data_IF_828814588996
#
_entry.id   IF_828814588996
#
_cell.length_a   1.000
_cell.length_b   1.000
_cell.length_c   1.000
_cell.angle_alpha   90.00
_cell.angle_beta   90.00
_cell.angle_gamma   90.00
#
_symmetry.space_group_name_H-M   'P 1'
#
loop_
_entity.id
_entity.type
_entity.pdbx_description
1 polymer ?
#
# COMPACT_ATOMS: atom_id res chain seq x y z
N UNK A 1 1.29 29.22 18.81
CA UNK A 1 1.68 28.24 17.82
C UNK A 1 0.80 27.85 17.33
N UNK A 2 0.34 28.00 15.99
CA UNK A 2 -0.54 27.64 14.73
C UNK A 2 0.36 26.32 14.16
N UNK A 3 -0.50 24.89 14.80
CA UNK A 3 0.11 23.56 13.78
C UNK A 3 -0.32 24.01 12.27
N UNK A 4 0.87 23.42 11.57
CA UNK A 4 1.08 23.64 9.94
C UNK A 4 -0.19 22.81 9.43
N UNK A 5 -1.15 22.87 8.67
CA UNK A 5 -1.78 22.02 7.81
C UNK A 5 -1.22 20.87 7.21
N UNK A 6 -0.88 20.17 7.80
CA UNK A 6 -0.39 18.64 7.35
C UNK A 6 -1.09 18.66 5.93
N UNK A 7 -0.10 18.60 5.29
CA UNK A 7 -0.39 18.84 3.48
C UNK A 7 -1.36 17.31 3.58
N UNK A 8 -2.53 17.09 2.78
CA UNK A 8 -3.53 16.30 2.62
C UNK A 8 -2.48 15.46 1.45
N UNK A 9 -2.17 14.79 1.48
CA UNK A 9 -2.09 13.19 0.26
C UNK A 9 -2.78 13.76 -1.06
N UNK A 10 -2.12 13.74 -1.88
CA UNK A 10 -3.10 14.17 -2.89
C UNK A 10 -4.13 13.26 -3.37
N UNK A 11 -5.14 13.40 -3.68
CA UNK A 11 -6.33 12.18 -3.90
C UNK A 11 -5.81 11.99 -5.27
N UNK A 12 -6.25 10.75 -5.06
CA UNK A 12 -5.63 10.11 -6.50
C UNK A 12 -7.09 9.38 -7.34
N UNK A 13 -7.15 9.47 -8.66
CA UNK A 13 -8.33 9.59 -9.57
C UNK A 13 -8.17 7.91 -9.68
N UNK A 14 -8.79 6.92 -9.30
CA UNK A 14 -8.33 5.34 -9.72
C UNK A 14 -8.18 5.12 -11.56
N UNK A 15 -9.79 6.09 -12.01
CA UNK A 15 -9.91 5.31 -12.94
C UNK A 15 -8.54 5.90 -14.12
N UNK A 16 -7.85 7.02 -13.84
CA UNK A 16 -6.87 7.80 -14.39
C UNK A 16 -5.67 7.51 -14.20
N UNK A 17 -5.13 6.74 -12.59
CA UNK A 17 -4.18 7.23 -12.10
C UNK A 17 -3.09 5.84 -12.56
N UNK A 18 -1.57 5.78 -12.69
CA UNK A 18 -1.13 5.22 -12.93
C UNK A 18 -0.11 4.40 -11.54
N UNK A 19 -0.04 3.60 -11.11
CA UNK A 19 -0.34 2.75 -9.91
C UNK A 19 0.72 1.35 -9.82
N UNK A 20 2.05 1.69 -9.19
CA UNK A 20 2.82 0.49 -8.59
C UNK A 20 2.49 -0.68 -7.74
N UNK A 21 2.67 -1.54 -8.10
CA UNK A 21 2.40 -2.54 -7.12
C UNK A 21 3.41 -3.57 -6.97
N UNK A 22 4.00 -3.03 -5.46
CA UNK A 22 5.64 -3.49 -5.30
C UNK A 22 5.28 -4.89 -3.94
N UNK A 23 5.81 -5.63 -4.48
CA UNK A 23 6.06 -7.07 -2.95
C UNK A 23 6.68 -8.39 -3.51
N UNK A 24 6.89 -8.69 -2.33
CA UNK A 24 7.32 -10.06 -2.22
C UNK A 24 6.24 -11.13 -3.34
N UNK A 25 7.00 -12.07 -4.27
CA UNK A 25 6.10 -12.55 -5.06
C UNK A 25 4.98 -13.12 -4.51
N UNK A 26 4.93 -13.51 -3.02
CA UNK A 26 3.76 -14.23 -2.73
C UNK A 26 2.79 -13.42 -2.40
N UNK A 27 2.82 -12.00 -1.87
CA UNK A 27 2.25 -10.96 -1.77
C UNK A 27 1.66 -10.11 -3.21
N UNK A 28 2.45 -9.99 -4.20
CA UNK A 28 1.70 -9.48 -5.62
C UNK A 28 0.29 -10.22 -5.64
N UNK A 29 -0.04 -11.37 -6.01
CA UNK A 29 -1.03 -11.64 -6.28
C UNK A 29 -2.55 -10.94 -5.53
N UNK A 30 -2.15 -10.74 -3.95
CA UNK A 30 -2.61 -10.54 -2.79
C UNK A 30 -3.33 -8.54 -3.25
N UNK A 31 -2.28 -8.19 -3.55
CA UNK A 31 -2.01 -6.88 -4.31
C UNK A 31 -3.01 -6.32 -5.57
N UNK A 32 -2.39 -6.94 -6.37
CA UNK A 32 -3.43 -7.23 -7.84
C UNK A 32 -5.05 -7.34 -7.86
N UNK A 33 -5.16 -8.18 -6.51
CA UNK A 33 -6.57 -8.93 -6.38
C UNK A 33 -6.90 -7.58 -5.88
N UNK A 34 -6.55 -6.74 -5.06
CA UNK A 34 -7.17 -5.72 -4.05
C UNK A 34 -6.69 -4.23 -5.32
N UNK A 35 -6.38 -4.20 -5.99
CA UNK A 35 -6.25 -3.08 -6.92
C UNK A 35 -7.20 -3.45 -8.00
N UNK A 36 -7.18 -4.61 -8.88
CA UNK A 36 -8.25 -4.86 -9.33
C UNK A 36 -9.86 -4.51 -8.86
N UNK A 37 -10.31 -5.21 -7.77
CA UNK A 37 -11.17 -4.77 -7.46
C UNK A 37 -11.71 -2.92 -7.16
N UNK A 38 -10.35 -2.45 -6.65
CA UNK A 38 -10.65 -1.24 -6.67
C UNK A 38 -11.00 -0.48 -7.74
N UNK A 39 -11.11 -1.22 -8.94
CA UNK A 39 -11.25 -0.49 -10.18
C UNK A 39 -10.09 0.25 -10.98
N UNK A 40 -8.82 -0.67 -10.62
CA UNK A 40 -7.76 0.06 -11.53
C UNK A 40 -7.56 -0.91 -12.62
N UNK A 41 -7.08 -0.15 -13.41
CA UNK A 41 -6.74 -1.06 -15.08
C UNK A 41 -5.82 -1.40 -14.47
N UNK A 42 -5.38 -2.72 -14.78
CA UNK A 42 -4.59 -3.86 -15.51
C UNK A 42 -3.31 -2.91 -16.18
N UNK A 43 -3.68 -2.33 -17.63
CA UNK A 43 -2.81 -1.60 -18.48
C UNK A 43 -1.75 -0.33 -17.33
N UNK A 44 -2.58 0.11 -16.03
CA UNK A 44 -1.91 1.06 -15.74
C UNK A 44 -0.94 0.90 -14.78
N UNK A 45 -1.27 -0.34 -14.18
CA UNK A 45 -0.39 -0.98 -13.34
C UNK A 45 1.03 -1.34 -13.47
N UNK A 46 2.10 -1.06 -12.64
CA UNK A 46 2.96 -1.45 -12.56
C UNK A 46 3.72 -2.55 -11.50
N UNK A 47 3.77 -3.84 -11.86
CA UNK A 47 3.99 -4.67 -10.86
C UNK A 47 5.56 -4.92 -10.69
N UNK A 48 6.18 -4.64 -10.04
CA UNK A 48 7.32 -4.80 -9.30
C UNK A 48 7.84 -5.91 -7.97
N UNK A 49 8.61 -6.90 -7.95
CA UNK A 49 8.88 -7.53 -7.26
C UNK A 49 9.80 -6.72 -5.93
N UNK A 50 9.77 -6.83 -4.92
CA UNK A 50 10.72 -5.98 -4.53
C UNK A 50 12.11 -6.16 -3.81
N UNK A 51 12.18 -7.77 -4.37
CA UNK A 51 13.79 -8.85 -4.32
C UNK A 51 14.36 -7.84 -5.73
N UNK A 52 13.18 -7.79 -6.71
CA UNK A 52 14.18 -6.93 -7.92
C UNK A 52 14.12 -5.72 -7.64
N UNK A 53 15.54 -4.77 -7.91
CA UNK A 53 15.54 -3.72 -8.59
C UNK A 53 15.01 -3.30 -9.76
N UNK A 54 14.18 -2.19 -9.48
CA UNK A 54 13.93 -1.42 -11.18
C UNK A 54 14.69 -1.33 -11.63
N UNK A 55 14.74 -1.51 -12.86
CA UNK A 55 15.80 -0.58 -13.57
C UNK A 55 16.10 1.07 -14.00
N UNK A 56 16.94 1.26 -13.53
CA UNK A 56 17.26 2.53 -13.63
C UNK A 56 17.11 3.44 -14.36
N UNK A 57 16.74 3.01 -15.59
CA UNK A 57 16.37 3.45 -17.05
C UNK A 57 14.69 4.33 -17.29
N UNK A 58 14.09 2.91 -16.23
CA UNK A 58 12.41 2.94 -16.11
C UNK A 58 12.02 4.06 -15.41
N UNK A 59 11.31 4.74 -16.35
CA UNK A 59 10.74 6.06 -15.57
C UNK A 59 8.93 5.65 -15.61
N UNK A 60 8.47 6.02 -14.68
CA UNK A 60 7.08 5.87 -14.41
C UNK A 60 6.46 6.92 -13.91
N UNK A 61 5.38 7.42 -13.69
CA UNK A 61 4.70 8.34 -13.32
C UNK A 61 3.66 8.44 -12.18
N UNK A 62 3.67 7.08 -11.65
CA UNK A 62 2.44 6.93 -10.78
C UNK A 62 2.36 7.53 -9.76
N UNK A 63 0.73 8.09 -9.25
CA UNK A 63 0.36 8.45 -8.20
C UNK A 63 -0.11 7.52 -6.80
N UNK A 64 -0.15 6.18 -6.86
CA UNK A 64 -0.28 5.57 -6.25
C UNK A 64 0.48 4.08 -6.16
N UNK A 65 1.24 4.29 -4.99
CA UNK A 65 2.27 2.74 -4.73
C UNK A 65 1.49 2.36 -3.68
N UNK A 66 1.30 0.96 -3.97
CA UNK A 66 1.03 -0.17 -2.83
C UNK A 66 2.17 -1.47 -2.75
N UNK A 67 2.82 -0.77 -1.50
CA UNK A 67 3.75 -1.55 -1.05
C UNK A 67 3.62 -2.93 -0.62
N UNK A 68 3.71 -4.27 -0.60
CA UNK A 68 4.13 -5.54 0.64
C UNK A 68 4.82 -6.41 0.33
N UNK A 69 5.87 -6.40 1.65
CA UNK A 69 7.08 -6.78 2.06
C UNK A 69 6.81 -7.60 2.76
N UNK A 70 7.91 -8.62 3.16
CA UNK A 70 7.86 -9.49 4.36
C UNK A 70 8.73 -8.90 4.99
N UNK A 71 9.14 -9.10 6.07
CA UNK A 71 9.67 -8.60 7.13
C UNK A 71 10.82 -9.86 8.12
N UNK A 72 11.94 -10.02 7.46
CA UNK A 72 12.51 -11.01 8.14
C UNK A 72 12.96 -10.80 9.81
N UNK A 73 12.71 -11.79 10.57
CA UNK A 73 12.98 -11.31 12.09
C UNK A 73 12.33 -10.10 12.64
N UNK A 74 13.33 -9.12 13.39
CA UNK A 74 13.05 -7.98 14.39
C UNK A 74 13.05 -6.82 13.85
N UNK A 75 13.58 -6.83 12.52
CA UNK A 75 13.36 -5.22 11.77
C UNK A 75 12.18 -4.68 12.04
N UNK A 76 12.67 -3.17 12.56
CA UNK A 76 11.09 -2.58 12.96
C UNK A 76 10.55 -2.39 11.30
N UNK A 77 9.18 -2.82 11.51
CA UNK A 77 8.64 -2.50 10.55
C UNK A 77 8.72 -1.09 10.14
N UNK A 78 8.15 -0.12 10.59
CA UNK A 78 8.44 1.52 9.92
C UNK A 78 9.87 1.20 8.66
N UNK A 79 10.80 0.86 10.14
CA UNK A 79 11.88 1.05 8.94
C UNK A 79 12.17 0.20 7.76
N UNK A 80 11.49 -0.74 7.37
CA UNK A 80 11.43 -2.07 6.42
C UNK A 80 10.42 -1.46 5.74
N UNK A 81 9.53 -0.36 5.91
CA UNK A 81 8.28 -0.15 4.94
C UNK A 81 9.33 1.63 4.23
N UNK A 82 10.02 2.59 5.00
CA UNK A 82 10.40 3.52 4.43
C UNK A 82 11.35 2.52 3.85
N UNK A 83 12.24 1.83 3.85
CA UNK A 83 13.28 1.12 2.86
C UNK A 83 13.08 0.90 1.38
N UNK A 84 11.57 0.06 1.76
CA UNK A 84 10.63 -0.62 0.48
C UNK A 84 10.21 0.79 -0.34
N UNK A 85 10.18 1.74 0.40
CA UNK A 85 9.16 3.11 -0.24
C UNK A 85 10.32 4.04 -0.76
N UNK A 86 11.37 4.08 -0.03
CA UNK A 86 13.02 4.65 -1.22
C UNK A 86 13.07 4.04 -2.46
N UNK A 87 12.83 2.54 -2.29
CA UNK A 87 13.33 1.75 -3.43
C UNK A 87 12.77 2.12 -4.81
N UNK A 88 11.21 2.63 -4.49
CA UNK A 88 10.02 2.66 -5.79
C UNK A 88 10.40 4.10 -5.80
N UNK A 89 10.71 5.26 -5.03
CA UNK A 89 10.26 6.41 -5.16
C UNK A 89 10.56 7.11 -6.60
N UNK A 90 11.73 6.37 -7.49
CA UNK A 90 11.66 7.07 -8.86
C UNK A 90 11.00 6.65 -9.52
N UNK A 91 9.91 6.27 -9.23
CA UNK A 91 9.05 5.61 -10.28
C UNK A 91 7.15 6.31 -9.84
N UNK A 92 7.76 7.32 -8.74
CA UNK A 92 6.40 8.05 -8.43
C UNK A 92 6.33 9.75 -8.56
N UNK A 93 5.36 10.09 -8.47
CA UNK A 93 5.40 11.38 -8.84
C UNK A 93 5.46 12.01 -7.26
N UNK A 94 5.85 13.27 -7.12
CA UNK A 94 6.21 14.16 -5.86
C UNK A 94 5.33 13.91 -4.50
N UNK A 95 3.82 13.73 -5.10
CA UNK A 95 2.58 13.76 -3.70
C UNK A 95 2.45 12.42 -4.37
N UNK A 96 3.10 11.50 -4.74
CA UNK A 96 2.27 9.93 -5.42
C UNK A 96 2.04 9.67 -3.45
N UNK A 97 0.48 8.74 -3.77
CA UNK A 97 -0.03 8.67 -2.27
C UNK A 97 0.80 6.87 -2.10
N UNK A 98 1.80 6.28 -0.77
CA UNK A 98 2.15 5.45 -0.65
C UNK A 98 1.80 4.61 0.73
N UNK A 99 1.11 3.23 0.23
CA UNK A 99 0.54 2.71 0.97
C UNK A 99 1.68 1.38 1.09
N UNK A 100 1.79 0.99 2.49
CA UNK A 100 3.10 -0.24 2.95
C UNK A 100 2.57 -1.12 3.46
N UNK A 101 2.52 -2.39 3.06
CA UNK A 101 2.04 -3.25 4.38
C UNK A 101 3.41 -4.00 4.77
N UNK A 102 3.49 -4.33 5.88
CA UNK A 102 4.62 -5.33 5.87
C UNK A 102 4.07 -6.71 6.70
N UNK A 103 4.13 -7.67 6.19
CA UNK A 103 3.91 -8.59 6.72
C UNK A 103 5.11 -9.76 7.42
N UNK A 104 5.06 -10.13 8.96
CA UNK A 104 6.09 -10.63 9.65
C UNK A 104 6.80 -11.86 9.05
N UNK A 105 7.36 -12.51 8.79
CA UNK A 105 8.21 -13.76 8.04
C UNK A 105 7.45 -14.81 8.97
N UNK A 106 7.25 -14.92 9.81
CA UNK A 106 5.96 -15.89 10.92
C UNK A 106 4.77 -16.08 10.36
N UNK A 107 4.03 -15.12 9.87
CA UNK A 107 3.21 -15.05 9.65
C UNK A 107 2.66 -16.16 7.92
N UNK A 108 1.91 -17.26 8.25
CA UNK A 108 1.62 -18.34 6.90
C UNK A 108 0.40 -17.40 6.56
N UNK A 109 1.06 -17.08 5.08
CA UNK A 109 -0.06 -17.00 4.46
C UNK A 109 -1.09 -17.85 4.03
N UNK A 110 -2.23 -17.91 4.52
CA UNK A 110 -3.27 -18.34 4.77
C UNK A 110 -4.47 -17.93 3.95
N UNK A 111 -5.29 -18.60 3.19
CA UNK A 111 -6.86 -17.69 2.67
C UNK A 111 -7.51 -17.18 2.86
N UNK A 112 -7.43 -17.18 4.52
CA UNK A 112 -8.16 -16.43 5.46
C UNK A 112 -7.61 -15.14 5.57
N UNK A 113 -6.34 -15.11 5.62
CA UNK A 113 -5.27 -14.17 5.56
C UNK A 113 -5.18 -13.49 4.68
N UNK A 114 -4.78 -14.23 3.35
CA UNK A 114 -4.45 -13.48 2.16
C UNK A 114 -6.15 -12.17 2.21
N UNK A 115 -7.25 -13.76 2.13
CA UNK A 115 -8.95 -12.48 2.18
C UNK A 115 -8.33 -11.09 2.55
N UNK A 116 -8.32 -11.45 4.31
CA UNK A 116 -8.60 -10.15 4.61
C UNK A 116 -7.50 -9.30 4.95
N UNK A 117 -6.66 -9.12 4.44
CA UNK A 117 -5.27 -8.81 3.75
C UNK A 117 -5.60 -7.96 2.28
N UNK A 118 -6.13 -8.72 1.82
CA UNK A 118 -6.93 -7.93 0.22
C UNK A 118 -7.84 -7.01 0.48
N UNK A 119 -8.87 -6.94 1.47
CA UNK A 119 -9.89 -6.25 1.92
C UNK A 119 -9.23 -5.16 2.65
N UNK A 120 -8.30 -5.28 3.64
CA UNK A 120 -7.75 -3.96 4.30
C UNK A 120 -6.58 -3.16 3.31
N UNK A 121 -6.03 -3.93 1.85
CA UNK A 121 -5.41 -3.10 1.13
C UNK A 121 -7.03 -2.10 0.08
N UNK A 122 -7.63 -2.94 -0.27
CA UNK A 122 -8.84 -2.26 -0.89
C UNK A 122 -9.22 -1.18 -0.31
N UNK A 123 -9.56 -1.11 1.32
CA UNK A 123 -9.95 -0.25 2.07
C UNK A 123 -8.76 1.10 2.30
N UNK A 124 -7.34 0.37 2.19
CA UNK A 124 -7.16 1.80 1.97
C UNK A 124 -6.58 2.75 0.51
N UNK A 125 -6.64 1.47 -0.66
CA UNK A 125 -7.16 1.97 -1.60
C UNK A 125 -8.37 2.94 -2.22
N UNK A 126 -9.45 2.73 -1.54
CA UNK A 126 -10.67 3.67 -1.10
C UNK A 126 -10.46 5.38 -0.64
N UNK A 127 -9.61 4.61 0.41
CA UNK A 127 -8.75 6.13 1.45
C UNK A 127 -8.28 7.01 1.06
N UNK A 128 -7.31 6.54 -0.33
CA UNK A 128 -6.60 7.24 -0.83
C UNK A 128 -7.59 8.46 -1.72
N UNK A 129 -8.48 7.63 -2.61
CA UNK A 129 -9.25 8.12 -3.53
C UNK A 129 -10.22 8.61 -3.05
N UNK A 130 -10.96 8.56 -1.27
CA UNK A 130 -11.81 9.72 -0.73
C UNK A 130 -11.67 11.05 -1.24
N UNK A 131 -12.66 12.12 -1.60
CA UNK A 131 -12.39 13.15 -1.94
C UNK A 131 -12.37 14.24 -0.35
N UNK A 132 -13.01 13.46 0.53
CA UNK A 132 -12.61 14.50 1.90
C UNK A 132 -12.45 13.28 2.90
N UNK A 133 -11.95 13.94 4.00
CA UNK A 133 -12.22 12.35 5.23
C UNK A 133 -13.12 13.01 6.36
N UNK A 134 -14.32 13.17 5.38
CA UNK A 134 -15.88 12.53 5.62
C UNK A 134 -16.51 11.69 4.92
N UNK A 135 -15.80 11.88 4.50
CA UNK A 135 -16.09 10.33 3.11
C UNK A 135 -15.06 9.22 3.45
N UNK A 136 -14.34 8.90 4.57
CA UNK A 136 -13.63 8.28 4.55
C UNK A 136 -14.64 6.71 4.82
N UNK A 137 -14.03 5.76 4.30
CA UNK A 137 -14.82 4.67 3.88
C UNK A 137 -15.35 4.08 5.78
N UNK A 138 -16.41 3.74 5.42
CA UNK A 138 -16.52 3.46 7.27
C UNK A 138 -16.03 2.21 7.13
N UNK A 139 -15.35 2.11 8.13
CA UNK A 139 -14.85 0.64 8.78
C UNK A 139 -15.58 -0.29 9.57
N UNK A 140 -16.63 -0.80 8.90
CA UNK A 140 -17.21 -2.14 9.34
C UNK A 140 -17.03 -3.06 10.76
N UNK A 141 -18.02 -3.00 11.54
CA UNK A 141 -16.89 -3.65 12.33
C UNK A 141 -16.40 -5.21 12.18
N UNK A 142 -17.00 -6.01 11.11
CA UNK A 142 -16.19 -6.90 10.30
C UNK A 142 -14.64 -6.65 9.93
N UNK A 143 -14.83 -5.51 9.67
CA UNK A 143 -13.18 -4.85 8.79
C UNK A 143 -12.36 -4.55 9.79
N UNK A 144 -13.05 -3.69 11.23
CA UNK A 144 -12.67 -3.60 12.58
C UNK A 144 -11.46 -4.89 13.04
N UNK A 145 -12.04 -5.95 13.17
CA UNK A 145 -12.06 -6.94 13.37
C UNK A 145 -11.03 -8.00 13.09
N UNK A 146 -10.79 -8.05 11.29
CA UNK A 146 -10.19 -8.34 10.55
C UNK A 146 -8.90 -7.47 10.43
N UNK A 147 -8.48 -6.21 10.81
CA UNK A 147 -7.45 -5.67 10.99
C UNK A 147 -6.78 -5.58 12.27
N UNK A 148 -7.71 -5.99 13.18
CA UNK A 148 -7.07 -6.61 14.94
C UNK A 148 -6.41 -7.95 15.08
N UNK A 149 -7.41 -9.10 13.82
CA UNK A 149 -6.65 -10.36 13.62
C UNK A 149 -5.45 -10.27 12.69
N UNK A 150 -4.91 -9.38 11.78
CA UNK A 150 -4.06 -8.92 10.91
C UNK A 150 -3.23 -8.55 11.61
N UNK A 151 -3.36 -7.26 12.43
CA UNK A 151 -2.29 -7.26 13.42
C UNK A 151 -1.74 -8.23 14.78
N UNK A 152 -2.54 -9.24 15.32
CA UNK A 152 -2.37 -10.14 15.90
C UNK A 152 -1.91 -11.60 15.26
N UNK A 153 -2.05 -11.15 13.67
CA UNK A 153 -0.84 -12.14 12.99
C UNK A 153 0.45 -11.43 12.03
N UNK A 154 0.75 -10.56 12.91
CA UNK A 154 1.90 -10.10 12.53
C UNK A 154 2.03 -8.68 11.24
N UNK A 155 1.00 -8.40 10.73
CA UNK A 155 0.50 -7.20 9.71
C UNK A 155 0.58 -5.96 10.26
N UNK A 156 1.48 -5.41 10.14
CA UNK A 156 1.12 -3.95 10.12
C UNK A 156 1.28 -3.36 8.51
N UNK A 157 0.06 -2.22 8.38
CA UNK A 157 -0.23 -1.51 7.17
C UNK A 157 0.07 0.04 7.75
N UNK A 158 0.80 0.83 6.97
CA UNK A 158 1.38 1.91 6.62
C UNK A 158 0.89 3.23 5.55
N UNK A 159 0.79 4.25 5.88
CA UNK A 159 0.29 5.54 4.97
C UNK A 159 1.93 6.15 5.65
N UNK A 160 2.07 6.51 4.01
CA UNK A 160 3.41 7.11 4.10
C UNK A 160 3.28 8.19 3.41
N UNK A 161 3.54 9.79 3.79
CA UNK A 161 3.00 10.65 2.76
C UNK A 161 4.90 10.71 3.23
N UNK A 162 6.17 11.10 2.35
CA UNK A 162 7.03 12.26 2.57
C UNK A 162 6.39 13.44 2.02
N UNK A 163 6.48 14.33 3.10
CA UNK A 163 6.27 15.31 2.62
C UNK A 163 7.88 16.09 1.97
N UNK A 164 7.48 16.98 0.72
CA UNK A 164 8.67 17.51 -0.02
C UNK A 164 8.37 18.99 0.14
#
# INVERSE_FOLDING_TARGET
MARSPRERPAQVDLGTADVVLAGTQELLPVLRAAAVRAGIDAARMRVIGVDDLPDPEETWDAELAVIAIRRPGDDPAFHRAQAAAELIDPLLVPHAVRIVVTVSGLTRLAPKVERTLTSEVLHQIDAASAPSGFERPFRSMRMRLGLAALRAAGVRVFRVSIGT
#
